data_IF_614534183199
#
_entry.id   IF_614534183199
#
_cell.length_a   1.000
_cell.length_b   1.000
_cell.length_c   1.000
_cell.angle_alpha   90.00
_cell.angle_beta   90.00
_cell.angle_gamma   90.00
#
_symmetry.space_group_name_H-M   'P 1'
#
loop_
_entity.id
_entity.type
_entity.pdbx_description
1 polymer ?
#
# COMPACT_ATOMS: atom_id res chain seq x y z
N UNK A 1 -1.73 22.67 -1.83
CA UNK A 1 -0.51 21.90 -1.92
C UNK A 1 -0.48 20.74 -0.92
N UNK A 2 -1.15 19.70 -0.93
CA UNK A 2 -1.68 18.49 0.08
C UNK A 2 0.27 18.27 0.99
N UNK A 3 -0.68 18.22 2.55
CA UNK A 3 0.23 18.26 3.72
C UNK A 3 0.21 16.47 3.43
N UNK A 4 1.78 16.42 3.84
CA UNK A 4 1.99 14.65 4.68
C UNK A 4 0.84 14.31 4.94
N UNK A 5 0.66 14.44 6.00
CA UNK A 5 -0.46 13.52 7.20
C UNK A 5 -1.74 13.36 5.83
N UNK A 6 -2.12 14.34 5.09
CA UNK A 6 -3.36 14.35 4.68
C UNK A 6 -2.97 13.39 3.35
N UNK A 7 -1.87 13.05 2.98
CA UNK A 7 -1.34 12.13 1.89
C UNK A 7 -1.42 10.92 2.49
N UNK A 8 -0.58 10.67 3.67
CA UNK A 8 -0.72 9.53 4.30
C UNK A 8 -2.14 9.10 4.63
N UNK A 9 -2.96 9.65 5.05
CA UNK A 9 -4.31 9.28 5.48
C UNK A 9 -5.16 8.83 4.73
N UNK A 10 -5.34 9.50 3.13
CA UNK A 10 -6.19 9.03 2.48
C UNK A 10 -5.48 8.03 0.95
N UNK A 11 -4.14 7.99 1.34
CA UNK A 11 -3.83 6.59 1.20
C UNK A 11 -3.74 4.88 1.62
N UNK A 12 -3.89 5.31 2.69
CA UNK A 12 -3.59 3.99 3.75
C UNK A 12 -5.48 4.07 3.98
N UNK A 13 -5.92 5.19 4.32
CA UNK A 13 -7.39 4.36 4.00
C UNK A 13 -8.30 4.19 2.71
N UNK A 14 -7.59 3.71 1.86
CA UNK A 14 -7.53 3.94 0.33
C UNK A 14 -8.47 4.88 -0.15
N UNK A 15 -8.84 6.24 0.47
CA UNK A 15 -9.81 7.26 -0.14
C UNK A 15 -9.16 7.36 -1.65
N UNK A 16 -7.49 7.33 -1.88
CA UNK A 16 -7.68 7.96 -3.10
C UNK A 16 -8.03 6.94 -4.17
N UNK A 17 -8.08 5.65 -3.93
CA UNK A 17 -8.71 4.82 -5.02
C UNK A 17 -9.88 5.40 -5.76
N UNK A 18 -11.17 5.68 -5.03
CA UNK A 18 -12.29 6.61 -5.34
C UNK A 18 -12.30 7.65 -5.39
N UNK A 19 -11.28 7.86 -5.28
CA UNK A 19 -10.93 9.82 -5.36
C UNK A 19 -11.31 10.79 -6.80
N UNK A 20 -11.89 11.73 -6.67
CA UNK A 20 -11.81 12.86 -8.06
C UNK A 20 -10.37 12.64 -8.68
N UNK A 21 -10.32 12.57 -9.91
CA UNK A 21 -9.12 12.91 -10.67
C UNK A 21 -8.20 14.04 -10.46
N UNK A 22 -8.81 15.32 -10.01
CA UNK A 22 -8.29 16.06 -9.36
C UNK A 22 -7.45 16.15 -8.23
N UNK A 23 -7.98 15.20 -6.61
CA UNK A 23 -7.56 14.89 -6.02
C UNK A 23 -6.31 13.97 -6.38
N UNK A 24 -6.38 12.70 -6.92
CA UNK A 24 -5.44 12.01 -7.22
C UNK A 24 -4.29 12.62 -7.87
N UNK A 25 -4.14 13.60 -8.44
CA UNK A 25 -3.24 14.47 -9.42
C UNK A 25 -2.47 15.34 -8.47
N UNK A 26 -2.89 15.69 -7.43
CA UNK A 26 -2.64 16.36 -6.45
C UNK A 26 -1.88 15.59 -5.50
N UNK A 27 -2.12 14.25 -5.12
CA UNK A 27 -1.75 12.99 -4.36
C UNK A 27 -0.45 12.47 -5.01
N UNK A 28 -0.62 12.42 -6.18
CA UNK A 28 0.89 12.44 -7.35
C UNK A 28 1.72 12.97 -7.21
N UNK A 29 1.20 14.07 -7.39
CA UNK A 29 2.23 15.48 -7.40
C UNK A 29 3.21 15.57 -6.21
N UNK A 30 2.29 15.48 -4.81
CA UNK A 30 2.58 15.38 -3.54
C UNK A 30 3.96 14.61 -3.51
N UNK A 31 3.74 12.97 -3.71
CA UNK A 31 4.36 12.19 -3.99
C UNK A 31 5.52 12.54 -4.40
N UNK A 32 5.65 12.82 -5.53
CA UNK A 32 6.56 13.11 -6.75
C UNK A 32 7.72 14.36 -5.66
N UNK A 33 7.22 15.45 -5.38
CA UNK A 33 7.99 16.54 -4.66
C UNK A 33 8.64 16.02 -3.22
N UNK A 34 7.61 15.24 -2.69
CA UNK A 34 8.55 15.01 -1.43
C UNK A 34 9.12 13.33 -1.09
N UNK A 35 10.15 13.30 -0.80
CA UNK A 35 10.66 12.34 -0.58
C UNK A 35 10.40 11.49 0.51
N UNK A 36 9.94 12.07 1.63
CA UNK A 36 9.50 11.64 2.88
C UNK A 36 8.30 10.39 2.45
N UNK A 37 6.78 11.06 1.64
CA UNK A 37 6.02 10.36 1.42
C UNK A 37 6.17 9.43 0.07
N UNK A 38 7.33 9.39 -0.78
CA UNK A 38 7.87 8.87 -1.94
C UNK A 38 8.38 7.51 -0.99
N UNK A 39 9.39 7.40 -0.09
CA UNK A 39 9.89 6.36 0.43
C UNK A 39 8.59 5.59 1.17
N UNK A 40 7.52 6.10 2.04
CA UNK A 40 6.60 5.69 2.67
C UNK A 40 6.11 4.93 1.82
N UNK A 41 5.64 5.49 0.54
CA UNK A 41 4.52 4.75 -0.50
C UNK A 41 5.05 3.71 -0.95
N UNK A 42 6.78 3.37 -1.09
CA UNK A 42 7.39 2.64 -1.86
C UNK A 42 7.36 1.41 -0.10
N UNK A 43 7.37 1.66 0.63
CA UNK A 43 7.44 0.77 1.85
C UNK A 43 6.38 0.12 1.89
N UNK A 44 4.97 0.54 2.14
CA UNK A 44 3.56 0.60 2.40
C UNK A 44 3.81 -0.33 1.52
N UNK A 45 3.76 -0.13 0.11
CA UNK A 45 3.48 -1.43 -1.13
C UNK A 45 4.35 -2.60 -1.02
N UNK A 46 5.17 -2.69 -0.29
CA UNK A 46 6.57 -3.66 -0.02
C UNK A 46 5.76 -4.46 1.18
N UNK A 47 5.67 -3.76 2.13
CA UNK A 47 4.66 -4.44 3.55
C UNK A 47 3.09 -5.19 2.93
N UNK A 48 2.41 -4.50 2.07
CA UNK A 48 1.17 -5.08 1.59
C UNK A 48 1.33 -6.20 0.55
N UNK A 49 2.89 -6.58 -0.30
CA UNK A 49 2.77 -7.67 -0.85
C UNK A 49 3.45 -8.55 -0.15
N UNK A 50 4.45 -8.94 1.04
CA UNK A 50 5.04 -9.43 2.21
C UNK A 50 3.58 -9.99 3.01
N UNK A 51 2.81 -9.30 2.95
CA UNK A 51 1.45 -9.66 3.83
C UNK A 51 0.34 -10.44 2.90
N UNK A 52 0.54 -10.33 1.77
CA UNK A 52 -0.27 -10.84 0.33
C UNK A 52 0.76 -12.54 0.88
N UNK A 53 1.66 -12.30 0.41
CA UNK A 53 2.34 -13.84 0.23
C UNK A 53 2.05 -14.50 1.13
N UNK A 54 1.98 -13.75 2.86
CA UNK A 54 1.98 -14.87 4.26
C UNK A 54 0.40 -15.10 3.86
N UNK A 55 -0.82 -14.43 3.58
CA UNK A 55 -1.86 -14.98 3.39
C UNK A 55 -1.97 -15.93 2.48
N UNK A 56 -1.47 -16.26 1.11
CA UNK A 56 -1.35 -17.03 0.45
C UNK A 56 -0.86 -18.82 1.20
N UNK A 57 0.31 -18.49 1.85
CA UNK A 57 0.85 -19.51 2.45
C UNK A 57 -0.13 -20.19 3.03
N UNK A 58 -0.82 -19.65 4.58
CA UNK A 58 -1.86 -19.74 5.05
C UNK A 58 -3.67 -20.41 4.30
N UNK A 59 -3.53 -20.06 3.11
CA UNK A 59 -4.20 -20.71 2.26
C UNK A 59 -3.96 -22.22 1.52
N UNK A 60 -2.69 -22.15 1.67
CA UNK A 60 -1.66 -23.36 1.13
C UNK A 60 -2.29 -24.47 2.01
N UNK A 61 -3.43 -25.59 1.55
CA UNK A 61 -3.41 -26.75 2.65
C UNK A 61 -1.97 -27.27 2.85
N UNK A 62 -1.64 -26.86 4.30
CA UNK A 62 -0.64 -28.38 4.48
C UNK A 62 -0.73 -29.28 3.68
N UNK A 63 0.59 -29.71 3.05
CA UNK A 63 0.50 -31.10 2.30
C UNK A 63 0.06 -32.79 3.32
N UNK A 64 -1.18 -33.06 3.24
CA UNK A 64 -1.88 -33.93 3.93
C UNK A 64 -0.96 -35.35 3.88
N UNK A 65 0.12 -35.30 4.82
CA UNK A 65 0.47 -36.49 4.73
C UNK A 65 1.97 -36.83 4.02
N UNK A 66 2.99 -36.30 4.86
CA UNK A 66 4.46 -36.85 4.69
C UNK A 66 4.28 -37.75 6.42
N UNK A 67 3.99 -38.76 6.49
CA UNK A 67 4.46 -39.69 7.06
C UNK A 67 5.83 -40.50 7.21
N UNK A 68 6.47 -40.56 8.57
CA UNK A 68 7.51 -40.83 8.45
C UNK A 68 8.46 -41.71 7.09
#
# INVERSE_FOLDING_TARGET
MMKCREYIFQLTSGQLRDAPKALRLEAAMHRMICKYCRTFTRNDATLDKVLAGYRESLQQPEDAGKNP
#
